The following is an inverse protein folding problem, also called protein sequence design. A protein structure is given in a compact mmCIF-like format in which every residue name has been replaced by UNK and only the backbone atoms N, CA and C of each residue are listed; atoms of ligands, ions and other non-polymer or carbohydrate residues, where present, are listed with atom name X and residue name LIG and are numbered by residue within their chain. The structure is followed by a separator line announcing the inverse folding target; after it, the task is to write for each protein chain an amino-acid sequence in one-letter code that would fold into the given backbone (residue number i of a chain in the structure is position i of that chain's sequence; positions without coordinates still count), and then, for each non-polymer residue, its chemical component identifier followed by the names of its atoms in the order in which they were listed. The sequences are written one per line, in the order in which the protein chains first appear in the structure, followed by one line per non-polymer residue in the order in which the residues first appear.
data_IF_237243509649
#
_entry.id   IF_237243509649
#
_cell.length_a   1.000
_cell.length_b   1.000
_cell.length_c   1.000
_cell.angle_alpha   90.00
_cell.angle_beta   90.00
_cell.angle_gamma   90.00
#
_symmetry.space_group_name_H-M   'P 1'
#
loop_
_entity.id
_entity.type
_entity.pdbx_description
1 polymer ?
#
# COMPACT_ATOMS: atom_id res chain seq x y z
N UNK A 1 17.54 -11.11 -2.76
CA UNK A 1 17.05 -10.15 -3.31
C UNK A 1 15.34 -10.33 -3.61
N UNK A 2 14.52 -10.47 -2.28
CA UNK A 2 13.37 -10.09 -2.64
C UNK A 2 12.58 -9.30 -1.19
N UNK A 3 13.82 -8.28 -0.92
CA UNK A 3 13.53 -8.00 0.72
C UNK A 3 12.71 -6.93 0.63
N UNK A 4 12.10 -6.36 -0.53
CA UNK A 4 11.10 -5.39 -0.55
C UNK A 4 9.42 -6.10 -0.10
N UNK A 5 9.60 -7.22 -1.40
CA UNK A 5 7.97 -7.77 -0.80
C UNK A 5 8.21 -8.95 0.15
N UNK A 6 9.20 -8.99 1.49
CA UNK A 6 9.71 -9.33 2.55
C UNK A 6 8.83 -8.70 3.36
N UNK A 7 9.75 -7.56 3.12
CA UNK A 7 9.25 -6.37 4.34
C UNK A 7 8.08 -5.69 4.12
N UNK A 8 7.20 -5.30 2.83
CA UNK A 8 5.89 -5.20 2.90
C UNK A 8 4.90 -6.38 3.37
N UNK A 9 5.23 -7.96 3.44
CA UNK A 9 4.26 -8.58 4.06
C UNK A 9 4.80 -8.79 5.21
N UNK A 10 6.10 -8.79 6.09
CA UNK A 10 5.94 -9.06 7.14
C UNK A 10 5.70 -7.54 8.13
N UNK A 11 5.43 -6.33 7.83
CA UNK A 11 5.59 -4.78 8.13
C UNK A 11 4.05 -4.76 7.98
N UNK A 12 3.15 -4.69 6.95
CA UNK A 12 2.20 -4.34 6.44
C UNK A 12 1.31 -5.35 6.59
N UNK A 13 1.19 -6.85 5.49
CA UNK A 13 -0.09 -7.59 5.18
C UNK A 13 0.34 -8.41 7.22
N UNK A 14 0.78 -8.81 7.18
CA UNK A 14 0.72 -9.80 8.22
C UNK A 14 0.85 -8.87 9.93
N UNK A 15 1.40 -7.76 9.88
CA UNK A 15 0.86 -7.14 10.96
C UNK A 15 -0.59 -6.41 11.09
N UNK A 16 -1.12 -6.61 9.84
CA UNK A 16 -3.02 -6.04 9.96
C UNK A 16 -3.89 -7.16 10.27
N UNK A 17 -3.07 -8.90 9.85
CA UNK A 17 -3.99 -9.70 9.65
C UNK A 17 -5.20 -10.33 11.36
N UNK A 18 -4.55 -9.73 12.04
CA UNK A 18 -5.82 -9.82 13.22
C UNK A 18 -6.65 -8.80 13.59
N UNK A 19 -6.67 -7.96 12.78
CA UNK A 19 -7.45 -6.60 13.24
C UNK A 19 -8.72 -7.50 12.65
N UNK A 20 -9.69 -7.38 13.16
CA UNK A 20 -11.15 -7.81 12.86
C UNK A 20 -12.20 -7.00 11.88
N UNK A 21 -12.32 -5.56 12.73
CA UNK A 21 -13.06 -5.01 11.79
C UNK A 21 -12.09 -4.39 10.37
N UNK A 22 -12.81 -4.28 9.34
CA UNK A 22 -12.33 -4.61 8.08
C UNK A 22 -11.80 -3.17 7.77
N UNK A 23 -12.43 -2.18 8.36
CA UNK A 23 -12.10 -0.79 8.09
C UNK A 23 -10.95 -0.54 8.82
N UNK A 24 -10.71 -0.65 9.76
CA UNK A 24 -10.16 -0.61 10.70
C UNK A 24 -8.78 -1.20 9.94
N UNK A 25 -8.83 -2.33 10.01
CA UNK A 25 -7.44 -3.23 8.91
C UNK A 25 -7.24 -2.36 8.13
N UNK A 26 -8.25 -1.75 7.12
CA UNK A 26 -7.24 -1.26 6.38
C UNK A 26 -6.48 0.43 6.33
N UNK A 27 -6.97 0.99 7.10
CA UNK A 27 -6.78 2.24 7.73
C UNK A 27 -4.67 1.98 8.09
N UNK A 28 -5.11 0.54 9.00
CA UNK A 28 -3.62 0.02 9.72
C UNK A 28 -3.03 0.18 8.65
N UNK A 29 -3.39 -0.74 7.36
CA UNK A 29 -2.73 -0.91 6.37
C UNK A 29 -1.93 -0.21 5.64
N UNK A 30 -2.82 1.16 5.58
CA UNK A 30 -2.61 2.25 4.87
C UNK A 30 -0.97 2.84 5.64
N UNK A 31 -1.64 3.16 6.63
CA UNK A 31 -0.71 3.49 7.72
C UNK A 31 0.68 2.88 7.88
N UNK A 32 0.35 1.66 7.78
CA UNK A 32 2.14 0.74 7.85
C UNK A 32 2.95 0.93 6.31
N UNK A 33 1.85 0.87 5.25
CA UNK A 33 2.36 1.27 3.99
C UNK A 33 3.34 2.38 3.91
N UNK A 34 2.00 3.27 4.21
CA UNK A 34 3.25 4.61 4.15
C UNK A 34 4.43 4.82 5.02
N UNK A 35 4.49 4.11 6.53
CA UNK A 35 5.57 4.09 7.03
C UNK A 35 6.58 3.80 6.48
N UNK A 36 6.23 2.47 5.80
CA UNK A 36 7.56 1.34 4.83
C UNK A 36 8.23 2.61 3.89
N UNK A 37 7.45 3.10 3.31
CA UNK A 37 7.50 4.48 1.88
C UNK A 37 8.35 5.32 2.69
N UNK A 38 8.21 5.88 3.88
CA UNK A 38 8.51 6.96 4.44
C UNK A 38 10.05 6.57 4.92
N UNK A 39 10.30 5.24 5.43
CA UNK A 39 11.66 4.97 6.20
C UNK A 39 12.50 5.00 5.00
N UNK A 40 13.83 5.66 5.90
CA UNK A 40 14.88 6.00 4.81
C UNK A 40 15.66 4.81 4.42
N UNK A 41 15.72 3.78 5.41
CA UNK A 41 16.18 2.74 5.67
C UNK A 41 15.58 1.68 4.55
N UNK A 42 13.87 2.11 4.44
CA UNK A 42 13.32 0.80 3.53
C UNK A 42 13.08 1.69 2.19
N UNK A 43 13.76 2.98 1.85
CA UNK A 43 13.43 3.76 0.70
C UNK A 43 14.21 3.00 -0.56
N UNK A 44 15.66 2.86 -0.01
CA UNK A 44 16.28 2.01 -1.38
C UNK A 44 15.42 1.17 -1.65
N UNK A 45 14.66 0.10 -1.55
CA UNK A 45 14.20 -0.64 -1.50
C UNK A 45 12.72 -0.45 -2.45
N UNK A 46 12.63 0.72 -2.47
CA UNK A 46 11.02 1.27 -3.14
C UNK A 46 11.98 1.40 -4.25
N UNK A 47 12.89 2.46 -4.21
CA UNK A 47 13.85 2.68 -5.65
C UNK A 47 14.25 1.39 -6.43
N UNK A 48 14.48 0.53 -5.86
CA UNK A 48 15.29 -1.02 -5.97
C UNK A 48 14.19 -1.93 -7.34
N UNK A 49 12.85 -1.25 -6.95
CA UNK A 49 11.50 -2.24 -7.38
C UNK A 49 10.93 -1.22 -8.95
N UNK A 50 11.69 0.02 -8.95
CA UNK A 50 11.29 1.10 -10.07
C UNK A 50 12.60 1.00 -10.79
N UNK A 51 13.79 1.41 -10.39
CA UNK A 51 15.31 0.99 -11.40
C UNK A 51 14.73 -0.27 -11.42
N UNK A 52 14.99 -0.30 -13.28
CA UNK A 52 14.74 -1.64 -14.33
C UNK A 52 15.82 -2.39 -14.54
N UNK A 53 16.60 -2.65 -13.07
CA UNK A 53 17.60 -3.63 -13.72
C UNK A 53 16.75 -5.24 -14.14
N UNK A 54 17.38 -5.38 -15.27
CA UNK A 54 16.92 -6.51 -15.17
C UNK A 54 17.37 -7.84 -14.99
N UNK A 55 16.20 -8.07 -13.79
CA UNK A 55 15.97 -9.46 -12.93
C UNK A 55 16.28 -10.95 -14.19
N UNK A 56 16.56 -11.77 -13.57
CA UNK A 56 16.58 -13.01 -14.06
C UNK A 56 14.66 -13.57 -14.43
N UNK A 57 14.69 -13.79 -15.48
CA UNK A 57 13.00 -14.10 -15.81
C UNK A 57 12.66 -15.28 -14.80
N UNK A 58 13.10 -16.28 -13.84
CA UNK A 58 12.82 -16.75 -12.92
C UNK A 58 12.20 -15.94 -11.30
N UNK A 59 13.18 -14.99 -11.29
CA UNK A 59 12.93 -14.09 -9.96
C UNK A 59 12.00 -12.87 -10.84
N UNK A 60 11.58 -12.29 -11.66
CA UNK A 60 10.89 -11.39 -12.32
C UNK A 60 9.58 -12.39 -11.71
N UNK A 61 9.52 -13.58 -12.27
CA UNK A 61 8.31 -14.11 -12.34
C UNK A 61 7.81 -14.22 -11.16
N UNK A 62 8.55 -14.49 -10.03
CA UNK A 62 8.74 -14.17 -8.41
C UNK A 62 8.14 -13.10 -7.74
N UNK A 63 8.57 -12.11 -8.29
CA UNK A 63 8.25 -10.93 -7.81
C UNK A 63 6.74 -10.67 -8.38
N UNK A 64 6.60 -10.88 -9.76
CA UNK A 64 5.46 -10.05 -10.33
C UNK A 64 4.18 -11.36 -9.63
N UNK A 65 4.27 -12.51 -9.11
CA UNK A 65 3.43 -13.39 -8.33
C UNK A 65 2.74 -12.46 -7.52
N UNK A 66 4.17 -12.35 -6.38
CA UNK A 66 3.95 -11.83 -4.48
C UNK A 66 3.53 -9.74 -5.14
N UNK A 67 3.22 -9.28 -6.29
CA UNK A 67 2.84 -8.05 -5.98
C UNK A 67 1.35 -8.34 -6.49
N UNK A 68 0.85 -9.46 -7.31
CA UNK A 68 -0.32 -9.93 -7.52
C UNK A 68 -0.86 -10.20 -6.27
N UNK A 69 -0.28 -11.19 -5.86
CA UNK A 69 -1.35 -11.24 -4.32
C UNK A 69 -1.18 -10.12 -3.56
N UNK A 70 -0.64 -9.08 -3.59
CA UNK A 70 -0.55 -7.86 -2.83
C UNK A 70 -1.59 -7.09 -3.01
N UNK A 71 -1.81 -6.68 -4.19
CA UNK A 71 -3.02 -6.52 -5.47
C UNK A 71 -4.33 -6.84 -4.43
N UNK A 72 -4.28 -7.83 -4.65
CA UNK A 72 -5.04 -9.05 -4.21
C UNK A 72 -5.91 -8.58 -2.85
N UNK A 73 -4.76 -9.08 -2.23
CA UNK A 73 -5.15 -8.50 -0.27
C UNK A 73 -5.63 -7.30 -0.37
N UNK A 74 -5.58 -6.32 -0.78
CA UNK A 74 -5.75 -5.28 -0.89
C UNK A 74 -7.38 -4.86 -1.37
N UNK A 75 -7.55 -5.39 -2.53
CA UNK A 75 -8.82 -5.39 -3.59
C UNK A 75 -9.66 -6.17 -2.63
N UNK A 76 -9.49 -7.33 -1.90
CA UNK A 76 -10.11 -7.79 -1.19
C UNK A 76 -10.84 -6.95 -0.32
N UNK A 77 -9.85 -6.21 0.83
CA UNK A 77 -10.05 -5.97 2.45
C UNK A 77 -10.73 -4.35 1.70
N UNK A 78 -10.49 -3.91 0.34
CA UNK A 78 -11.38 -2.88 0.04
C UNK A 78 -12.87 -3.62 -0.33
N UNK A 79 -13.30 -4.46 -0.49
CA UNK A 79 -14.55 -5.22 -0.95
C UNK A 79 -15.18 -5.29 0.44
N UNK A 80 -14.40 -5.94 1.30
CA UNK A 80 -15.14 -5.88 2.71
C UNK A 80 -15.49 -4.73 3.52
N UNK A 81 -14.84 -3.61 3.12
CA UNK A 81 -15.18 -2.44 3.81
C UNK A 81 -16.27 -1.78 3.55
N UNK A 82 -16.35 -1.94 1.29
CA UNK A 82 -17.61 -1.62 1.01
C UNK A 82 -18.90 -2.32 1.56
N UNK A 83 -18.66 -3.64 1.59
CA UNK A 83 -19.83 -4.40 2.48
C UNK A 83 -20.27 -4.21 3.79
N UNK A 84 -19.12 -4.05 4.40
CA UNK A 84 -19.68 -3.50 5.45
C UNK A 84 -19.85 -1.96 6.21
N UNK A 85 -19.56 -1.04 5.13
CA UNK A 85 -20.68 0.21 4.77
C UNK A 85 -22.08 0.08 4.20
N UNK A 86 -22.35 -1.07 3.24
CA UNK A 86 -23.73 -1.10 3.00
C UNK A 86 -23.67 -0.51 1.80
N UNK A 87 -22.65 0.20 0.91
CA UNK A 87 -22.17 0.91 -0.53
C UNK A 87 -21.39 0.12 -1.34
N UNK A 88 -21.99 -0.17 -2.80
CA UNK A 88 -20.94 -0.97 -3.83
C UNK A 88 -20.00 0.27 -3.92
N UNK A 89 -20.20 1.23 -3.43
CA UNK A 89 -18.42 2.44 -3.58
C UNK A 89 -19.26 3.23 -5.08
N UNK A 90 -18.78 4.49 -5.15
CA UNK A 90 -18.52 4.99 -6.61
C UNK A 90 -17.43 4.48 -7.76
N UNK A 91 -16.67 2.82 -7.01
CA UNK A 91 -15.77 2.63 -7.22
C UNK A 91 -15.34 1.04 -7.44
N UNK A 92 -14.87 0.48 -8.12
CA UNK A 92 -14.55 -0.84 -8.29
C UNK A 92 -13.45 -0.86 -7.11
N UNK A 93 -13.53 -2.01 -6.45
CA UNK A 93 -12.49 -2.57 -5.20
C UNK A 93 -10.77 -2.45 -6.13
N UNK A 94 -10.96 -3.23 -7.19
CA UNK A 94 -9.56 -3.39 -7.96
C UNK A 94 -9.08 -2.18 -8.12
N UNK A 95 -9.89 -0.95 -9.10
CA UNK A 95 -9.78 0.10 -9.76
C UNK A 95 -9.34 1.05 -7.85
N UNK A 96 -9.94 1.13 -6.97
CA UNK A 96 -9.70 1.85 -6.06
C UNK A 96 -8.18 1.23 -5.35
N UNK A 97 -8.14 -0.36 -5.36
CA UNK A 97 -6.57 -0.89 -5.02
C UNK A 97 -5.19 -0.17 -5.84
N UNK A 98 -5.19 0.29 -7.18
CA UNK A 98 -4.87 0.46 -8.16
C UNK A 98 -4.51 1.71 -7.90
N UNK A 99 -5.87 2.77 -7.31
CA UNK A 99 -5.29 4.23 -7.23
C UNK A 99 -5.03 4.31 -5.73
N UNK A 100 -4.99 3.27 -4.60
CA UNK A 100 -4.21 3.31 -3.40
C UNK A 100 -2.63 3.03 -3.75
N UNK A 101 -2.60 1.95 -4.14
CA UNK A 101 -1.02 1.56 -4.47
C UNK A 101 -0.36 2.82 -5.44
N UNK A 102 -0.90 3.22 -6.18
CA UNK A 102 -0.18 4.54 -7.07
C UNK A 102 0.08 5.54 -6.13
N UNK A 103 -1.06 6.42 -5.60
CA UNK A 103 -0.99 6.69 -4.21
C UNK A 103 0.31 6.72 -3.48
N UNK A 104 0.62 5.96 -2.69
CA UNK A 104 1.76 5.18 -1.50
C UNK A 104 2.74 5.26 -2.76
N UNK A 105 2.95 4.78 -3.71
CA UNK A 105 4.06 4.29 -4.32
C UNK A 105 4.33 5.51 -4.99
N UNK A 106 3.74 6.71 -5.03
CA UNK A 106 4.50 7.76 -5.54
C UNK A 106 5.48 8.68 -4.71
N UNK A 107 5.24 8.67 -3.08
CA UNK A 107 5.34 9.52 -2.24
C UNK A 107 7.05 9.82 -2.22
N UNK A 108 7.90 8.44 -2.41
CA UNK A 108 9.07 8.11 -2.77
C UNK A 108 9.92 9.37 -3.61
N UNK A 109 8.85 10.00 -4.44
CA UNK A 109 9.57 10.45 -5.27
C UNK A 109 10.58 12.40 -5.46
N UNK A 110 9.44 12.55 -4.21
CA UNK A 110 9.12 13.75 -3.72
C UNK A 110 8.90 14.27 -2.31
N UNK A 111 8.90 13.08 -1.13
CA UNK A 111 8.78 13.11 -0.03
C UNK A 111 10.51 13.39 0.87
N UNK A 112 10.24 14.37 1.32
CA UNK A 112 11.60 14.89 2.43
C UNK A 112 11.37 14.85 3.74
N UNK A 113 12.08 13.99 4.70
CA UNK A 113 11.90 14.19 6.06
C UNK A 113 12.31 15.53 6.58
N UNK A 114 12.97 16.53 5.85
CA UNK A 114 12.88 17.76 6.59
C UNK A 114 12.08 18.87 5.87
N UNK A 115 11.14 18.67 4.92
CA UNK A 115 10.46 19.18 4.20
C UNK A 115 8.69 19.47 5.05
N UNK A 116 8.18 20.42 3.97
CA UNK A 116 6.87 21.08 5.05
C UNK A 116 6.01 19.95 5.21
N UNK A 117 6.24 18.87 4.23
CA UNK A 117 5.03 17.31 4.63
C UNK A 117 5.55 16.67 5.56
N UNK A 118 4.84 16.63 6.97
CA UNK A 118 5.33 15.53 8.14
C UNK A 118 4.85 14.16 7.50
N UNK A 119 5.72 13.55 8.13
CA UNK A 119 5.51 11.58 7.88
C UNK A 119 3.88 11.54 8.30
N UNK A 120 3.80 12.11 9.73
CA UNK A 120 2.61 11.47 9.73
C UNK A 120 1.27 12.59 9.67
N UNK A 121 1.50 13.10 9.39
CA UNK A 121 0.42 14.13 8.55
C UNK A 121 0.13 13.56 7.33
N UNK A 122 0.88 13.19 6.86
CA UNK A 122 1.01 12.53 4.88
C UNK A 122 -0.09 11.30 5.38
N UNK A 123 0.26 10.29 6.73
CA UNK A 123 -0.29 9.31 6.87
C UNK A 123 -2.19 9.50 7.01
N UNK A 124 -2.29 10.68 7.67
CA UNK A 124 -3.66 10.76 8.34
C UNK A 124 -4.13 11.55 6.91
N UNK A 125 -3.99 12.81 5.92
CA UNK A 125 -4.56 13.29 4.95
C UNK A 125 -4.20 12.07 3.98
N UNK A 126 -3.67 11.17 3.69
CA UNK A 126 -3.47 10.37 2.43
C UNK A 126 -4.56 9.10 2.40
N UNK A 127 -4.39 8.84 3.91
CA UNK A 127 -5.84 8.28 4.24
C UNK A 127 -7.09 8.71 4.28
N UNK A 128 -7.02 10.10 4.92
CA UNK A 128 -8.67 10.33 4.54
C UNK A 128 -8.92 10.67 3.11
N UNK A 129 -8.05 11.25 2.18
CA UNK A 129 -8.17 11.64 1.06
C UNK A 129 -8.94 9.93 0.15
N UNK A 130 -8.00 8.87 0.68
CA UNK A 130 -8.56 7.80 -0.08
C UNK A 130 -9.82 7.13 0.19
N UNK A 131 -10.09 7.42 1.56
CA UNK A 131 -11.52 7.35 2.03
C UNK A 131 -12.81 8.12 1.81
N UNK A 132 -12.63 9.26 1.61
CA UNK A 132 -13.46 10.46 1.34
C UNK A 132 -13.38 9.93 -0.66
N UNK A 133 -12.76 9.30 -1.23
CA UNK A 133 -13.36 8.82 -2.68
C UNK A 133 -13.35 7.68 -3.11
N UNK A 134 -12.90 6.22 -2.20
CA UNK A 134 -13.26 5.43 -2.01
C UNK A 134 -14.66 4.55 -2.10
N UNK A 135 -15.09 5.18 -0.85
CA UNK A 135 -16.07 4.86 -0.23
C UNK A 135 -17.54 5.92 -0.08
N UNK A 136 -17.61 6.90 -0.59
CA UNK A 136 -19.08 7.32 -0.62
C UNK A 136 -20.19 6.97 -1.08
#
# INVERSE_FOLDING_TARGET
MSHAMDITEEKVVNAVRGISDPEERLRMLIRRHLNVVLSVRDREITVMLHENHPLPPPLQKRINARKKDYIHFVENLIAEVQRLKRTNGVVSPRAAAFALLGMINWIYQWYRPDGALLGEDLVRQYTDIFFAGAFQ
#
